data_IF_984663596515
#
_entry.id   IF_984663596515
#
_cell.length_a   1.000
_cell.length_b   1.000
_cell.length_c   1.000
_cell.angle_alpha   90.00
_cell.angle_beta   90.00
_cell.angle_gamma   90.00
#
_symmetry.space_group_name_H-M   'P 1'
#
loop_
_entity.id
_entity.type
_entity.pdbx_description
1 polymer ?
#
# COMPACT_ATOMS: atom_id res chain seq x y z
N UNK A 1 90.24 62.80 29.31
CA UNK A 1 91.05 62.73 27.78
C UNK A 1 88.97 62.73 26.85
N UNK A 2 89.30 63.62 26.18
CA UNK A 2 89.06 64.42 25.25
C UNK A 2 88.34 63.41 24.48
N UNK A 3 87.04 63.66 23.26
CA UNK A 3 86.42 64.58 23.47
C UNK A 3 84.68 64.25 22.83
N UNK A 4 83.37 65.54 22.32
CA UNK A 4 82.85 65.77 21.69
C UNK A 4 81.69 64.49 21.21
N UNK A 5 80.39 65.18 21.02
CA UNK A 5 80.02 66.01 19.96
C UNK A 5 78.81 66.11 20.18
N UNK A 6 77.91 67.44 20.27
CA UNK A 6 76.88 67.96 19.41
C UNK A 6 76.18 66.89 18.46
N UNK A 7 74.66 67.51 18.07
CA UNK A 7 73.68 68.26 18.52
C UNK A 7 72.20 68.05 17.95
N UNK A 8 71.19 69.14 17.82
CA UNK A 8 70.12 69.14 17.12
C UNK A 8 69.19 68.63 17.02
N UNK A 9 67.66 68.94 16.66
CA UNK A 9 66.60 69.85 17.18
C UNK A 9 65.95 69.79 16.04
N UNK A 10 64.68 69.90 16.75
CA UNK A 10 62.97 70.68 16.26
C UNK A 10 62.30 69.46 15.52
N UNK A 11 61.03 69.02 16.09
CA UNK A 11 59.93 70.35 15.62
C UNK A 11 58.73 70.08 17.11
N UNK A 12 58.21 70.48 17.54
CA UNK A 12 56.50 71.07 17.63
C UNK A 12 55.55 70.17 16.84
N UNK A 13 54.41 70.22 17.61
CA UNK A 13 53.61 70.95 18.59
C UNK A 13 52.72 70.10 19.17
N UNK A 14 51.84 71.25 20.44
CA UNK A 14 50.75 70.17 21.72
C UNK A 14 49.90 70.45 21.70
N UNK A 15 48.48 69.63 22.73
CA UNK A 15 48.07 70.30 23.65
C UNK A 15 46.91 68.98 23.60
N UNK A 16 45.58 69.21 25.05
CA UNK A 16 45.86 69.97 26.10
C UNK A 16 45.38 68.70 27.50
N UNK A 17 46.41 69.34 28.73
CA UNK A 17 45.92 69.21 29.83
C UNK A 17 44.99 67.66 30.68
N UNK A 18 45.23 67.54 31.39
CA UNK A 18 44.74 66.75 32.19
C UNK A 18 43.72 67.24 33.21
N UNK A 19 42.48 66.93 33.82
CA UNK A 19 41.89 67.01 35.58
C UNK A 19 41.66 66.08 35.09
N UNK A 20 42.14 65.34 36.42
CA UNK A 20 41.56 64.44 37.45
C UNK A 20 41.22 64.75 38.85
N UNK A 21 39.97 64.62 39.57
CA UNK A 21 39.13 63.09 39.72
C UNK A 21 37.85 63.99 40.28
N UNK A 22 36.79 63.17 40.80
CA UNK A 22 36.27 62.14 40.99
C UNK A 22 34.87 61.59 40.95
N UNK A 23 35.02 60.39 40.27
CA UNK A 23 33.50 59.71 40.51
C UNK A 23 33.19 58.66 40.64
N UNK A 24 32.34 58.11 41.63
CA UNK A 24 31.92 56.86 42.74
C UNK A 24 31.65 55.64 41.12
N UNK A 25 32.41 54.52 41.56
CA UNK A 25 31.92 53.39 40.61
C UNK A 25 30.54 52.84 41.22
N UNK A 26 29.28 52.74 40.11
CA UNK A 26 28.41 52.28 39.99
C UNK A 26 28.69 51.15 39.10
N UNK A 27 28.71 49.90 39.50
CA UNK A 27 29.02 48.65 39.24
C UNK A 27 27.72 47.85 38.40
N UNK A 28 27.58 48.29 37.47
CA UNK A 28 26.62 47.69 36.41
C UNK A 28 26.93 46.19 36.32
N UNK A 29 26.37 45.48 37.19
CA UNK A 29 26.73 43.79 36.82
C UNK A 29 25.64 43.21 35.72
N UNK A 30 25.77 43.11 34.38
CA UNK A 30 24.74 42.60 33.53
C UNK A 30 25.01 41.07 33.73
N UNK A 31 24.29 40.41 34.10
CA UNK A 31 23.65 39.04 34.08
C UNK A 31 23.78 38.45 32.54
N UNK A 32 24.21 37.35 32.68
CA UNK A 32 24.43 36.63 31.33
C UNK A 32 23.23 35.92 31.03
N UNK A 33 22.85 36.14 29.68
CA UNK A 33 21.54 35.09 29.48
C UNK A 33 21.31 33.66 29.60
N UNK A 34 20.11 33.51 30.28
CA UNK A 34 20.28 31.74 30.69
C UNK A 34 20.39 31.34 29.61
N UNK A 35 21.47 30.17 29.06
CA UNK A 35 21.56 29.37 28.34
C UNK A 35 20.54 28.03 28.08
N UNK A 36 19.63 27.59 27.23
CA UNK A 36 18.72 26.91 27.24
C UNK A 36 19.38 25.50 27.29
N UNK A 37 18.66 24.77 28.64
CA UNK A 37 19.26 23.33 29.52
C UNK A 37 19.28 22.77 28.47
N UNK A 38 19.96 21.61 28.46
CA UNK A 38 20.03 20.07 27.99
C UNK A 38 18.84 19.93 26.82
N UNK A 39 17.52 19.67 28.40
CA UNK A 39 16.76 19.40 28.23
C UNK A 39 15.94 20.28 27.26
N UNK A 40 15.54 21.30 27.35
CA UNK A 40 15.22 22.49 25.97
C UNK A 40 15.75 22.03 24.82
N UNK A 41 16.86 22.35 24.58
CA UNK A 41 18.43 21.75 23.64
C UNK A 41 17.66 20.13 23.33
N UNK A 42 17.43 19.20 24.08
CA UNK A 42 16.79 18.22 23.27
C UNK A 42 15.76 17.88 23.06
N UNK A 43 14.77 18.72 23.80
CA UNK A 43 13.55 18.96 23.19
C UNK A 43 13.12 19.41 21.52
N UNK A 44 14.54 20.54 21.34
CA UNK A 44 14.54 20.78 20.20
C UNK A 44 14.82 20.73 18.81
N UNK A 45 16.00 19.34 19.38
CA UNK A 45 16.53 18.47 18.87
C UNK A 45 15.47 17.44 18.60
N UNK A 46 14.75 16.94 19.47
CA UNK A 46 13.87 15.75 19.13
C UNK A 46 12.28 16.50 18.66
N UNK A 47 12.61 18.29 18.58
CA UNK A 47 11.20 18.47 17.95
C UNK A 47 12.04 18.50 16.30
N UNK A 48 13.21 17.99 15.73
CA UNK A 48 13.30 17.57 14.75
C UNK A 48 11.96 16.52 14.09
N UNK A 49 10.92 17.23 14.40
CA UNK A 49 9.53 16.77 14.12
C UNK A 49 10.18 14.68 13.66
N UNK A 50 8.85 14.31 14.92
CA UNK A 50 7.69 13.41 14.02
C UNK A 50 6.60 13.48 13.35
N UNK A 51 7.19 14.52 12.31
CA UNK A 51 6.52 14.69 11.26
C UNK A 51 6.11 13.01 10.71
N UNK A 52 5.49 12.10 11.18
CA UNK A 52 5.00 11.43 10.23
C UNK A 52 4.41 12.48 9.19
N UNK A 53 4.80 12.54 8.45
CA UNK A 53 4.76 13.23 7.12
C UNK A 53 2.98 12.76 7.16
N UNK A 54 2.26 13.71 6.80
CA UNK A 54 0.58 13.31 7.02
C UNK A 54 0.61 12.46 5.98
N UNK A 55 -0.07 10.98 5.76
CA UNK A 55 -0.40 10.19 5.01
C UNK A 55 -0.96 10.87 3.60
N UNK A 56 -0.67 11.13 2.69
CA UNK A 56 -0.93 11.87 1.83
C UNK A 56 -1.97 10.99 1.33
N UNK A 57 -3.28 11.14 1.61
CA UNK A 57 -5.15 10.57 0.88
C UNK A 57 -5.00 10.40 -1.00
N UNK A 58 -5.09 8.96 -0.67
CA UNK A 58 -6.03 8.82 -2.57
C UNK A 58 -7.62 9.07 -2.49
N UNK A 59 -8.36 9.29 -3.49
CA UNK A 59 -9.54 9.34 -3.60
C UNK A 59 -10.26 8.30 -4.38
N UNK A 60 -11.43 8.26 -3.69
CA UNK A 60 -12.10 6.90 -4.29
C UNK A 60 -13.39 7.79 -5.29
N UNK A 61 -14.07 7.20 -6.18
CA UNK A 61 -14.70 7.75 -6.88
C UNK A 61 -15.60 6.44 -7.48
N UNK A 62 -16.99 6.75 -7.89
CA UNK A 62 -17.73 5.64 -8.50
C UNK A 62 -17.58 5.47 -10.22
N UNK A 63 -17.86 4.49 -10.79
CA UNK A 63 -17.69 4.36 -12.51
C UNK A 63 -18.93 3.70 -12.72
N UNK A 64 -19.64 4.90 -13.70
CA UNK A 64 -20.79 4.62 -14.71
C UNK A 64 -20.43 3.73 -15.86
N UNK A 65 -21.52 3.19 -16.20
CA UNK A 65 -21.83 2.43 -17.29
C UNK A 65 -21.03 1.14 -17.71
N UNK A 66 -21.41 0.49 -16.36
CA UNK A 66 -20.87 -0.65 -16.25
C UNK A 66 -22.27 -1.58 -15.77
N UNK A 67 -22.35 -2.96 -15.83
CA UNK A 67 -23.57 -3.95 -15.59
C UNK A 67 -23.75 -3.70 -14.61
N UNK A 68 -22.93 -3.12 -13.40
CA UNK A 68 -22.99 -3.40 -11.74
C UNK A 68 -21.62 -1.95 -11.22
N UNK A 69 -21.97 -1.73 -9.86
CA UNK A 69 -21.55 -0.79 -9.38
C UNK A 69 -20.51 -0.82 -9.24
N UNK A 70 -19.33 0.03 -9.64
CA UNK A 70 -17.47 0.21 -9.66
C UNK A 70 -17.10 1.62 -9.36
N UNK A 71 -16.29 0.69 -8.12
CA UNK A 71 -15.61 1.41 -7.35
C UNK A 71 -14.00 1.95 -7.28
N UNK A 72 -13.34 2.81 -7.68
CA UNK A 72 -11.84 3.13 -7.86
C UNK A 72 -11.45 4.21 -7.35
N UNK A 73 -9.83 3.50 -6.54
CA UNK A 73 -9.48 4.17 -5.98
C UNK A 73 -8.46 4.74 -6.64
N UNK A 74 -7.81 6.09 -6.36
CA UNK A 74 -6.85 6.67 -7.30
C UNK A 74 -5.96 7.36 -6.17
N UNK A 75 -4.17 6.46 -6.30
CA UNK A 75 -3.35 6.84 -5.31
C UNK A 75 -3.13 8.45 -5.56
N UNK A 76 -2.22 8.55 -4.13
CA UNK A 76 -2.37 10.13 -3.91
C UNK A 76 -0.97 10.64 -4.48
N UNK A 77 -1.64 11.74 -5.07
CA UNK A 77 -1.47 12.41 -6.41
C UNK A 77 -1.27 12.23 -8.09
N UNK A 78 -2.10 11.31 -7.71
CA UNK A 78 -3.04 10.98 -8.81
C UNK A 78 -3.21 12.01 -10.16
N UNK A 79 -3.69 13.21 -9.54
CA UNK A 79 -4.07 14.48 -10.22
C UNK A 79 -2.92 15.38 -10.25
N UNK A 80 -1.90 15.03 -9.34
CA UNK A 80 -0.56 16.14 -10.13
C UNK A 80 0.66 16.19 -11.28
N UNK A 81 0.27 14.93 -11.78
CA UNK A 81 1.14 14.07 -12.81
C UNK A 81 0.41 13.72 -13.55
N UNK A 82 0.32 14.13 -14.75
CA UNK A 82 -0.33 13.84 -16.08
C UNK A 82 0.17 12.78 -16.74
N UNK A 83 1.82 12.22 -16.94
CA UNK A 83 2.35 11.71 -17.45
C UNK A 83 2.35 10.53 -16.96
N UNK A 84 2.33 10.53 -15.52
CA UNK A 84 2.51 8.96 -14.79
C UNK A 84 1.37 7.84 -15.24
N UNK A 85 1.65 6.25 -15.75
CA UNK A 85 0.40 5.71 -15.92
C UNK A 85 1.04 4.80 -14.55
N UNK A 86 -0.07 4.17 -13.91
CA UNK A 86 -0.21 3.55 -12.93
C UNK A 86 -0.58 1.77 -13.21
N UNK A 87 0.19 1.14 -12.25
CA UNK A 87 -0.86 -0.85 -12.32
C UNK A 87 -2.15 -0.49 -12.01
N UNK A 88 -3.11 -1.50 -12.61
CA UNK A 88 -4.09 -1.97 -11.83
C UNK A 88 -4.61 -2.57 -10.97
N UNK A 89 -5.01 -2.93 -10.20
CA UNK A 89 -5.80 -3.89 -9.28
C UNK A 89 -7.33 -4.31 -9.33
N UNK A 90 -7.48 -5.14 -9.72
CA UNK A 90 -9.00 -5.46 -10.29
C UNK A 90 -9.24 -6.23 -8.58
N UNK A 91 -10.12 -5.71 -7.81
CA UNK A 91 -10.90 -6.34 -6.38
C UNK A 91 -12.20 -6.56 -6.29
N UNK A 92 -12.42 -7.97 -6.28
CA UNK A 92 -13.38 -8.74 -6.00
C UNK A 92 -14.54 -8.17 -5.05
N UNK A 93 -15.35 -8.31 -4.55
CA UNK A 93 -16.62 -8.07 -3.85
C UNK A 93 -16.70 -6.54 -3.45
N UNK A 94 -16.57 -5.46 -4.64
CA UNK A 94 -16.35 -4.07 -4.34
C UNK A 94 -16.67 -3.31 -2.97
N UNK A 95 -18.31 -3.70 -2.97
CA UNK A 95 -19.11 -3.08 -2.03
C UNK A 95 -18.58 -3.25 -0.22
N UNK A 96 -17.01 -4.46 -0.50
CA UNK A 96 -16.71 -4.35 0.76
C UNK A 96 -15.34 -4.02 0.87
N UNK A 97 -14.97 -3.17 0.16
CA UNK A 97 -13.34 -2.78 0.29
C UNK A 97 -13.19 -1.47 0.65
N UNK A 98 -14.25 -0.39 0.48
CA UNK A 98 -13.84 1.08 0.54
C UNK A 98 -15.14 2.07 1.75
N UNK A 99 -16.14 1.11 1.91
CA UNK A 99 -16.71 1.78 2.77
C UNK A 99 -17.91 0.78 3.92
N UNK A 100 -17.80 1.17 4.30
CA UNK A 100 -18.25 0.77 6.34
C UNK A 100 -19.83 0.31 6.08
N UNK A 101 -20.04 0.81 5.48
CA UNK A 101 -21.97 1.22 5.50
C UNK A 101 -22.29 -0.35 3.97
N UNK A 102 -21.84 -0.25 3.69
CA UNK A 102 -21.95 -1.17 2.16
C UNK A 102 -21.41 -2.61 2.27
N UNK A 103 -20.49 -2.99 3.78
CA UNK A 103 -20.15 -3.79 3.40
C UNK A 103 -21.06 -5.00 4.16
N UNK A 104 -20.25 -6.30 3.62
CA UNK A 104 -21.34 -8.06 4.10
C UNK A 104 -21.99 -7.58 5.58
N UNK A 105 -20.90 -7.36 6.25
CA UNK A 105 -21.07 -7.29 7.71
C UNK A 105 -20.94 -5.78 8.26
N UNK A 106 -21.96 -4.70 8.27
CA UNK A 106 -21.78 -3.66 8.76
C UNK A 106 -20.83 -3.08 9.62
N UNK A 107 -19.72 -2.02 8.94
CA UNK A 107 -18.67 -1.38 10.07
C UNK A 107 -17.51 -2.56 9.16
N UNK A 108 -17.80 -3.18 9.19
CA UNK A 108 -16.56 -3.86 8.94
C UNK A 108 -16.21 -4.23 7.81
N UNK A 109 -15.44 -3.31 7.14
CA UNK A 109 -14.92 -3.59 5.64
C UNK A 109 -13.32 -3.44 5.66
N UNK A 110 -12.94 -3.71 4.35
CA UNK A 110 -11.44 -3.97 4.11
C UNK A 110 -10.19 -2.74 4.56
N UNK A 111 -10.97 -1.55 4.47
CA UNK A 111 -10.07 -0.24 4.78
C UNK A 111 -8.96 -0.38 3.73
N UNK A 112 -9.67 -0.98 1.98
CA UNK A 112 -8.40 -0.86 1.52
C UNK A 112 -8.06 0.79 0.58
N UNK A 113 -8.75 1.75 1.04
CA UNK A 113 -7.99 2.91 0.80
C UNK A 113 -7.13 3.47 2.01
N UNK A 114 -7.36 3.05 2.83
CA UNK A 114 -6.26 3.37 3.98
C UNK A 114 -5.43 2.24 4.32
N UNK A 115 -5.22 1.16 3.66
CA UNK A 115 -4.01 0.64 3.53
C UNK A 115 -3.09 0.79 1.93
N UNK A 116 -3.51 1.09 1.25
CA UNK A 116 -3.10 1.87 -0.07
C UNK A 116 -2.10 2.71 0.33
N UNK A 117 -2.94 3.88 1.05
CA UNK A 117 -2.22 5.49 1.34
C UNK A 117 -1.40 5.17 2.13
N UNK A 118 -1.47 4.32 3.07
CA UNK A 118 -0.05 3.95 4.17
C UNK A 118 0.83 3.33 3.74
N UNK A 119 0.41 2.40 2.59
CA UNK A 119 1.91 1.36 2.28
C UNK A 119 2.37 2.25 0.83
N UNK A 120 1.87 3.49 0.26
CA UNK A 120 2.43 4.55 -0.50
C UNK A 120 2.76 5.45 -0.15
N UNK A 121 2.38 5.78 0.66
CA UNK A 121 2.77 7.40 1.79
C UNK A 121 4.13 6.96 2.67
N UNK A 122 3.97 5.98 2.98
CA UNK A 122 5.19 4.91 3.52
C UNK A 122 6.24 4.63 2.69
N UNK A 123 6.16 4.39 1.05
CA UNK A 123 6.83 4.02 0.46
C UNK A 123 7.38 2.52 0.63
N UNK A 124 6.43 1.79 0.89
CA UNK A 124 6.50 0.05 1.04
C UNK A 124 5.60 -0.33 -0.21
N UNK A 125 5.05 0.35 -0.30
CA UNK A 125 4.19 0.09 -2.27
C UNK A 125 4.59 1.12 -2.83
N UNK A 126 4.46 1.00 -4.39
CA UNK A 126 4.41 1.85 -5.45
C UNK A 126 2.61 1.98 -5.68
N UNK A 127 2.54 3.30 -6.05
CA UNK A 127 1.18 3.51 -6.56
C UNK A 127 0.69 2.91 -7.26
N UNK A 128 -0.93 2.53 -7.18
CA UNK A 128 -1.58 1.22 -7.70
C UNK A 128 -2.98 2.34 -8.16
N UNK A 129 -3.35 2.09 -9.28
CA UNK A 129 -4.89 2.34 -8.95
C UNK A 129 -5.81 1.04 -8.64
N UNK A 130 -6.92 1.24 -8.01
CA UNK A 130 -8.01 -0.27 -7.26
C UNK A 130 -9.25 -0.07 -7.88
N UNK A 131 -9.14 -1.00 -8.31
CA UNK A 131 -10.80 -1.07 -8.82
C UNK A 131 -11.65 -2.16 -8.42
N UNK A 132 -12.28 -2.04 -7.14
CA UNK A 132 -13.35 -2.53 -6.91
C UNK A 132 -14.75 -2.77 -7.64
N UNK A 133 -15.15 -4.06 -7.73
CA UNK A 133 -16.27 -4.79 -8.52
C UNK A 133 -17.51 -5.07 -7.86
N UNK A 134 -18.51 -4.70 -7.09
CA UNK A 134 -19.30 -4.98 -7.04
C UNK A 134 -19.82 -6.60 -7.32
N UNK A 135 -20.17 -7.54 -6.33
CA UNK A 135 -20.80 -8.85 -6.68
C UNK A 135 -22.07 -8.66 -7.33
N UNK A 136 -22.00 -9.79 -8.30
CA UNK A 136 -23.77 -9.95 -8.97
C UNK A 136 -24.80 -10.41 -8.00
N UNK A 137 -25.00 -10.50 -6.73
CA UNK A 137 -25.82 -10.86 -5.91
C UNK A 137 -25.62 -12.08 -5.32
N UNK A 138 -27.09 -12.92 -5.47
CA UNK A 138 -27.32 -13.95 -5.78
C UNK A 138 -26.25 -14.58 -7.06
N UNK A 139 -25.89 -14.03 -8.28
CA UNK A 139 -25.41 -15.15 -9.12
C UNK A 139 -23.81 -14.98 -8.76
N UNK A 140 -23.67 -14.06 -7.49
CA UNK A 140 -22.13 -14.60 -7.02
C UNK A 140 -21.40 -15.84 -6.81
N UNK A 141 -21.94 -16.85 -6.54
CA UNK A 141 -21.42 -18.45 -6.40
C UNK A 141 -21.59 -18.71 -7.95
N UNK A 142 -21.72 -18.53 -9.25
CA UNK A 142 -21.59 -19.24 -10.35
C UNK A 142 -20.79 -18.21 -10.77
N UNK A 143 -20.21 -17.12 -10.89
CA UNK A 143 -19.46 -16.15 -11.11
C UNK A 143 -18.32 -16.58 -10.66
N UNK A 144 -18.08 -16.36 -9.44
CA UNK A 144 -17.00 -16.87 -8.63
C UNK A 144 -15.98 -17.87 -8.68
N UNK A 145 -16.90 -19.31 -9.22
CA UNK A 145 -16.88 -20.52 -9.34
C UNK A 145 -16.10 -21.38 -10.30
N UNK A 146 -15.04 -21.76 -10.71
CA UNK A 146 -14.71 -22.16 -12.04
C UNK A 146 -15.63 -23.33 -12.85
N UNK A 147 -15.80 -24.22 -11.56
CA UNK A 147 -16.92 -25.39 -12.20
C UNK A 147 -18.05 -25.76 -11.20
N UNK A 148 -19.07 -26.28 -11.06
CA UNK A 148 -20.27 -26.72 -10.95
C UNK A 148 -19.90 -27.33 -9.68
N UNK A 149 -20.61 -27.26 -8.49
CA UNK A 149 -20.66 -28.09 -7.13
C UNK A 149 -22.19 -28.55 -6.58
N UNK A 150 -22.75 -29.71 -6.65
CA UNK A 150 -23.71 -30.08 -6.64
C UNK A 150 -23.71 -29.81 -5.03
N UNK A 151 -23.17 -29.78 -4.49
CA UNK A 151 -23.32 -29.11 -2.90
C UNK A 151 -24.04 -27.97 -2.90
N UNK A 152 -24.10 -27.09 -3.81
CA UNK A 152 -24.57 -26.18 -4.08
C UNK A 152 -25.60 -25.38 -4.93
N UNK A 153 -25.63 -26.04 -5.60
CA UNK A 153 -26.28 -26.43 -7.02
C UNK A 153 -26.13 -25.20 -7.86
N UNK A 154 -25.19 -24.64 -8.03
CA UNK A 154 -24.62 -23.65 -8.78
C UNK A 154 -22.83 -24.11 -8.95
N UNK A 155 -22.53 -22.51 -9.83
CA UNK A 155 -20.88 -22.21 -10.31
C UNK A 155 -20.80 -22.75 -11.90
N UNK A 156 -19.38 -22.52 -11.88
CA UNK A 156 -18.96 -22.78 -13.21
C UNK A 156 -19.30 -21.50 -14.26
N UNK A 157 -19.67 -20.71 -14.06
CA UNK A 157 -19.14 -19.43 -14.76
C UNK A 157 -18.25 -18.67 -14.75
N UNK A 158 -17.13 -18.93 -13.68
CA UNK A 158 -16.13 -18.24 -13.61
C UNK A 158 -15.25 -17.70 -15.03
N UNK A 159 -15.45 -18.23 -16.28
CA UNK A 159 -14.91 -18.30 -17.58
C UNK A 159 -15.99 -16.77 -18.00
N UNK A 160 -17.53 -17.13 -18.01
CA UNK A 160 -18.15 -15.97 -18.43
C UNK A 160 -17.95 -14.50 -17.34
N UNK A 161 -17.51 -14.82 -16.03
CA UNK A 161 -17.24 -13.10 -15.48
C UNK A 161 -15.78 -12.84 -15.84
N UNK A 162 -14.93 -13.54 -16.11
CA UNK A 162 -13.62 -12.96 -16.76
C UNK A 162 -13.85 -12.47 -18.15
N UNK A 163 -14.71 -13.17 -18.90
CA UNK A 163 -14.60 -12.30 -20.06
C UNK A 163 -15.63 -10.76 -19.58
N UNK A 164 -16.62 -10.56 -18.65
CA UNK A 164 -17.44 -9.40 -18.92
C UNK A 164 -16.08 -8.61 -17.96
N UNK A 165 -15.42 -8.67 -17.34
CA UNK A 165 -14.12 -8.24 -16.62
C UNK A 165 -13.24 -7.92 -17.72
N UNK A 166 -12.74 -9.02 -18.76
CA UNK A 166 -11.76 -8.32 -19.93
C UNK A 166 -12.12 -7.17 -21.06
N UNK A 167 -13.29 -7.98 -21.53
CA UNK A 167 -13.86 -7.59 -22.46
C UNK A 167 -14.77 -6.02 -22.32
N UNK A 168 -15.29 -5.86 -21.24
CA UNK A 168 -16.35 -4.77 -20.89
C UNK A 168 -15.68 -3.70 -19.61
N UNK A 169 -15.20 -4.24 -18.38
CA UNK A 169 -14.98 -3.35 -17.46
C UNK A 169 -13.12 -3.22 -17.84
N UNK A 170 -12.57 -4.08 -18.28
CA UNK A 170 -11.12 -3.41 -18.50
C UNK A 170 -11.13 -2.22 -19.90
N UNK A 171 -11.36 -2.51 -20.60
CA UNK A 171 -11.44 -1.37 -21.73
C UNK A 171 -11.82 0.23 -20.91
N UNK A 172 -13.29 -0.25 -19.84
CA UNK A 172 -13.66 1.05 -19.54
C UNK A 172 -12.98 1.72 -18.53
N UNK A 173 -12.11 0.63 -17.80
CA UNK A 173 -11.29 1.77 -16.74
C UNK A 173 -9.67 2.05 -17.59
N UNK A 174 -9.28 1.44 -18.63
CA UNK A 174 -8.45 1.92 -19.31
C UNK A 174 -8.58 3.61 -20.02
N UNK A 175 -9.99 3.16 -20.66
CA UNK A 175 -10.58 4.33 -21.39
C UNK A 175 -10.35 6.15 -20.64
N UNK A 176 -11.14 5.76 -19.40
CA UNK A 176 -11.40 6.64 -18.17
C UNK A 176 -9.55 7.33 -17.47
N UNK A 177 -8.92 6.59 -16.95
CA UNK A 177 -7.89 6.54 -16.28
C UNK A 177 -6.43 6.22 -16.94
N UNK A 178 -5.57 6.79 -16.32
CA UNK A 178 -3.93 6.89 -16.45
C UNK A 178 -3.40 5.15 -16.81
N UNK A 179 -4.17 4.76 -16.85
CA UNK A 179 -3.47 2.93 -16.25
C UNK A 179 -2.07 2.74 -17.65
N UNK A 180 -1.44 1.75 -16.72
CA UNK A 180 -0.30 1.36 -17.76
C UNK A 180 -0.61 -0.34 -18.10
N UNK A 181 -0.19 -0.65 -19.61
CA UNK A 181 -0.91 -1.64 -20.36
C UNK A 181 0.22 -2.55 -20.22
N UNK A 182 -0.39 -3.83 -19.52
CA UNK A 182 0.48 -5.23 -19.07
C UNK A 182 0.60 -5.34 -17.88
N UNK A 183 0.14 -4.16 -17.06
CA UNK A 183 0.28 -4.30 -15.46
C UNK A 183 -0.96 -4.39 -14.62
N UNK A 184 -1.91 -5.37 -15.10
CA UNK A 184 -2.55 -5.58 -14.40
C UNK A 184 -2.80 -6.58 -13.08
N UNK A 185 -2.86 -6.67 -11.90
CA UNK A 185 -3.43 -7.74 -10.85
C UNK A 185 -4.76 -7.78 -10.67
N UNK A 186 -5.44 -8.93 -9.78
CA UNK A 186 -6.38 -9.35 -9.30
C UNK A 186 -6.67 -9.93 -8.27
N UNK A 187 -7.43 -9.39 -7.37
CA UNK A 187 -7.47 -9.99 -5.97
C UNK A 187 -8.62 -10.06 -5.41
N UNK A 188 -8.77 -11.04 -4.46
CA UNK A 188 -10.56 -10.48 -3.64
C UNK A 188 -9.96 -11.47 -2.11
N UNK A 189 -11.53 -11.95 -1.64
CA UNK A 189 -11.13 -12.86 -0.60
C UNK A 189 -12.50 -14.45 -0.82
N UNK A 190 -11.84 -15.50 0.06
CA UNK A 190 -12.64 -16.53 -0.15
C UNK A 190 -13.09 -16.84 -1.56
N UNK A 191 -14.41 -17.19 -2.00
CA UNK A 191 -14.59 -17.39 -3.12
C UNK A 191 -14.31 -16.20 -4.30
N UNK A 192 -13.79 -14.72 -3.96
CA UNK A 192 -13.61 -13.69 -4.56
C UNK A 192 -12.04 -14.11 -4.49
N UNK A 193 -11.18 -14.72 -3.73
CA UNK A 193 -9.94 -15.69 -3.92
C UNK A 193 -9.60 -16.24 -4.87
N UNK A 194 -10.36 -17.48 -4.59
CA UNK A 194 -10.93 -18.39 -5.71
C UNK A 194 -11.10 -18.25 -7.29
N UNK A 195 -11.65 -17.21 -7.48
CA UNK A 195 -11.90 -17.00 -9.24
C UNK A 195 -10.86 -15.63 -9.29
N UNK A 196 -10.03 -15.07 -8.56
CA UNK A 196 -8.83 -14.48 -8.40
C UNK A 196 -7.87 -15.51 -9.10
N UNK A 197 -7.64 -16.33 -8.15
CA UNK A 197 -7.00 -17.18 -8.75
C UNK A 197 -7.19 -17.97 -9.90
N UNK A 198 -8.41 -18.34 -10.66
CA UNK A 198 -8.63 -19.27 -11.39
C UNK A 198 -8.04 -17.80 -12.71
N UNK A 199 -8.75 -16.85 -12.86
CA UNK A 199 -8.22 -15.77 -14.00
C UNK A 199 -6.64 -15.28 -13.92
N UNK A 200 -5.89 -15.22 -12.97
CA UNK A 200 -4.58 -15.26 -12.77
C UNK A 200 -3.94 -16.41 -13.36
N UNK A 201 -4.15 -17.72 -13.87
CA UNK A 201 -4.32 -18.81 -14.42
C UNK A 201 -4.48 -19.02 -15.62
N UNK A 202 -5.54 -18.83 -15.88
CA UNK A 202 -6.30 -18.75 -17.00
C UNK A 202 -5.73 -17.67 -18.04
N UNK A 203 -5.50 -16.28 -17.61
CA UNK A 203 -5.04 -14.99 -18.34
C UNK A 203 -3.78 -14.56 -17.54
N UNK A 204 -2.55 -15.34 -17.49
CA UNK A 204 -1.38 -14.63 -17.10
C UNK A 204 -1.03 -13.88 -17.76
N UNK A 205 -1.14 -13.53 -19.49
CA UNK A 205 -0.93 -12.40 -20.17
C UNK A 205 -1.99 -11.16 -19.67
N UNK A 206 -2.61 -11.12 -19.12
CA UNK A 206 -3.47 -9.94 -18.08
C UNK A 206 -3.19 -9.82 -16.79
N UNK A 207 -3.29 -10.80 -16.28
CA UNK A 207 -3.05 -10.94 -14.52
C UNK A 207 -2.04 -11.15 -14.04
N UNK A 208 -0.76 -10.24 -14.27
CA UNK A 208 0.54 -10.92 -13.96
C UNK A 208 0.84 -10.89 -12.42
N UNK A 209 -0.18 -10.30 -11.80
CA UNK A 209 -0.14 -10.13 -10.30
C UNK A 209 -1.39 -10.58 -9.91
N UNK A 210 -1.77 -11.24 -8.61
CA UNK A 210 -3.04 -11.71 -7.54
C UNK A 210 -2.71 -11.71 -6.24
N UNK A 211 -4.04 -11.17 -5.62
CA UNK A 211 -4.16 -11.16 -4.29
C UNK A 211 -4.99 -12.10 -3.77
N UNK A 212 -4.63 -13.30 -3.67
CA UNK A 212 -5.26 -14.74 -2.99
C UNK A 212 -5.29 -14.60 -1.26
N UNK A 213 -6.72 -14.10 -1.13
CA UNK A 213 -7.40 -13.93 0.67
C UNK A 213 -7.79 -14.95 1.06
N UNK A 214 -7.09 -15.98 2.24
CA UNK A 214 -8.56 -17.00 2.38
C UNK A 214 -9.00 -17.37 1.40
N UNK A 215 -8.64 -18.24 0.21
CA UNK A 215 -9.41 -18.72 -0.67
C UNK A 215 -10.33 -19.82 -0.15
N UNK A 216 -11.07 -20.10 -1.09
CA UNK A 216 -12.52 -21.43 -1.09
C UNK A 216 -11.79 -22.22 -1.49
N UNK A 217 -10.83 -22.63 -1.54
CA UNK A 217 -9.90 -24.00 -1.77
C UNK A 217 -10.45 -25.34 -1.84
N UNK A 218 -11.29 -25.06 -1.11
CA UNK A 218 -12.11 -26.35 -0.79
C UNK A 218 -13.61 -26.63 -2.20
N UNK A 219 -13.16 -25.73 -2.35
CA UNK A 219 -14.54 -25.43 -3.85
C UNK A 219 -14.43 -27.31 -4.60
N UNK A 220 -15.70 -27.79 -4.72
CA UNK A 220 -15.97 -28.74 -5.79
C UNK A 220 -14.61 -29.63 -5.87
N UNK A 221 -14.01 -30.51 -4.42
CA UNK A 221 -12.75 -31.36 -4.28
C UNK A 221 -11.75 -30.76 -4.64
N UNK A 222 -11.73 -29.49 -4.25
CA UNK A 222 -10.21 -28.66 -4.63
C UNK A 222 -9.71 -28.91 -5.69
N UNK A 223 -10.95 -28.35 -7.01
CA UNK A 223 -10.66 -28.06 -8.58
C UNK A 223 -9.62 -27.13 -8.56
N UNK A 224 -9.30 -26.08 -7.99
CA UNK A 224 -8.17 -24.89 -8.15
C UNK A 224 -6.57 -25.62 -8.34
N UNK A 225 -6.36 -26.77 -7.48
CA UNK A 225 -5.63 -27.38 -7.08
C UNK A 225 -5.06 -28.11 -8.86
N UNK A 226 -6.27 -29.12 -9.31
CA UNK A 226 -5.57 -29.46 -10.88
C UNK A 226 -6.10 -28.52 -11.83
N UNK A 227 -6.18 -27.24 -11.52
CA UNK A 227 -6.06 -25.97 -12.20
C UNK A 227 -4.61 -25.76 -12.21
N UNK A 228 -4.38 -25.83 -11.29
CA UNK A 228 -2.59 -25.61 -10.86
C UNK A 228 -1.44 -26.84 -11.29
N UNK A 229 -2.21 -28.16 -11.61
CA UNK A 229 -1.27 -29.28 -11.93
C UNK A 229 -1.03 -29.16 -13.52
N UNK A 230 -2.14 -28.26 -14.36
CA UNK A 230 -2.42 -28.50 -15.57
C UNK A 230 -1.49 -27.12 -16.22
N UNK A 231 -0.98 -26.23 -15.35
CA UNK A 231 -1.00 -25.28 -16.28
C UNK A 231 0.63 -24.67 -16.40
N UNK A 232 0.99 -23.95 -17.84
CA UNK A 232 1.69 -24.30 -18.39
C UNK A 232 2.40 -22.65 -18.59
N UNK A 233 1.57 -21.71 -18.19
CA UNK A 233 1.56 -20.14 -18.32
C UNK A 233 3.04 -19.63 -17.87
N UNK A 234 3.12 -18.44 -18.02
CA UNK A 234 4.00 -17.76 -17.05
C UNK A 234 3.46 -16.80 -15.82
N UNK A 235 4.40 -17.99 -14.71
CA UNK A 235 4.22 -17.28 -13.07
C UNK A 235 3.88 -16.34 -12.64
N UNK A 236 2.31 -15.50 -12.28
CA UNK A 236 1.55 -14.38 -12.07
C UNK A 236 2.62 -14.53 -10.43
N UNK A 237 2.76 -13.28 -9.98
CA UNK A 237 3.08 -12.87 -8.84
C UNK A 237 1.98 -13.13 -7.63
N UNK A 238 1.80 -13.73 -6.73
CA UNK A 238 0.93 -14.50 -6.27
C UNK A 238 1.30 -14.05 -4.67
N UNK A 239 0.39 -12.88 -4.00
CA UNK A 239 0.59 -12.99 -2.72
C UNK A 239 -1.04 -14.08 -2.50
N UNK A 240 -0.91 -14.89 -1.33
CA UNK A 240 -1.96 -16.01 -0.67
C UNK A 240 -1.50 -15.92 0.71
N UNK A 241 -3.01 -15.93 1.07
CA UNK A 241 -3.19 -15.92 3.24
C UNK A 241 -3.75 -16.90 3.18
N UNK A 242 -3.73 -16.66 4.61
CA UNK A 242 -5.27 -17.28 5.21
C UNK A 242 -5.06 -17.14 6.51
N UNK A 243 -6.60 -16.93 7.21
CA UNK A 243 -6.61 -17.29 8.77
C UNK A 243 -6.69 -18.38 9.51
N UNK A 244 -5.44 -18.06 10.71
CA UNK A 244 -5.19 -19.67 11.33
C UNK A 244 -6.51 -20.12 12.36
N UNK A 245 -7.73 -19.44 12.12
CA UNK A 245 -8.87 -19.59 13.15
C UNK A 245 -9.70 -19.36 11.94
N UNK A 246 -9.74 -19.79 11.08
CA UNK A 246 -10.68 -20.60 9.50
C UNK A 246 -11.23 -21.61 9.68
N UNK A 247 -10.62 -22.79 10.83
CA UNK A 247 -10.62 -24.15 10.68
C UNK A 247 -9.74 -24.74 9.79
N UNK A 248 -9.55 -25.86 10.36
CA UNK A 248 -8.21 -27.22 9.77
C UNK A 248 -8.64 -27.11 8.14
N UNK A 249 -9.47 -27.53 7.84
CA UNK A 249 -9.82 -27.79 6.24
C UNK A 249 -9.35 -26.27 5.58
N UNK A 250 -9.40 -25.23 6.27
CA UNK A 250 -9.41 -24.38 5.12
C UNK A 250 -7.82 -23.99 5.31
N UNK A 251 -7.07 -23.21 6.22
CA UNK A 251 -5.85 -23.90 6.43
C UNK A 251 -4.79 -24.57 5.60
N UNK A 252 -5.51 -26.45 5.91
CA UNK A 252 -4.52 -27.36 5.19
C UNK A 252 -4.66 -27.33 3.37
N UNK A 253 -6.16 -26.58 3.07
CA UNK A 253 -6.46 -26.44 1.86
C UNK A 253 -5.93 -25.08 0.72
N UNK A 254 -5.36 -24.10 2.21
CA UNK A 254 -4.51 -22.68 1.01
C UNK A 254 -3.32 -23.69 1.61
N UNK A 255 -2.75 -24.13 2.11
CA UNK A 255 -0.92 -24.89 2.27
C UNK A 255 -1.02 -25.45 1.43
N UNK A 256 -2.10 -26.65 1.43
CA UNK A 256 -2.26 -27.69 -0.63
C UNK A 256 -1.98 -26.88 -1.51
N UNK A 257 -2.35 -25.23 -1.92
CA UNK A 257 -2.26 -24.41 -2.93
C UNK A 257 -1.24 -24.22 -2.81
N UNK A 258 -0.51 -23.43 -2.02
CA UNK A 258 0.99 -22.94 -1.78
C UNK A 258 1.78 -23.88 -2.36
N UNK A 259 1.72 -25.56 -1.75
CA UNK A 259 2.57 -26.39 -2.09
C UNK A 259 2.56 -26.77 -3.19
N UNK A 260 0.97 -26.53 -3.85
CA UNK A 260 1.17 -27.04 -5.26
C UNK A 260 1.46 -26.05 -5.96
N UNK A 261 1.53 -24.64 -5.62
CA UNK A 261 2.39 -23.43 -6.29
C UNK A 261 3.94 -23.75 -6.27
N UNK A 262 4.45 -23.97 -5.23
CA UNK A 262 6.08 -24.59 -5.01
C UNK A 262 6.42 -25.76 -6.30
N UNK A 263 5.65 -26.16 -6.04
CA UNK A 263 5.96 -27.07 -7.10
C UNK A 263 5.62 -27.24 -8.83
N UNK A 264 4.97 -26.04 -8.76
CA UNK A 264 4.58 -25.68 -10.26
C UNK A 264 6.17 -24.81 -10.73
N UNK A 265 7.17 -24.72 -9.72
CA UNK A 265 7.30 -23.36 -10.16
C UNK A 265 7.46 -22.07 -9.19
N UNK A 266 6.51 -21.76 -8.58
CA UNK A 266 6.53 -20.76 -8.13
C UNK A 266 7.73 -20.76 -7.12
N UNK A 267 8.47 -19.49 -6.56
CA UNK A 267 9.79 -19.12 -5.90
C UNK A 267 9.34 -17.99 -4.86
N UNK A 268 10.13 -17.76 -4.30
CA UNK A 268 9.83 -16.62 -3.30
C UNK A 268 9.84 -15.03 -4.03
N UNK A 269 10.00 -14.92 -5.03
CA UNK A 269 10.06 -14.04 -5.86
C UNK A 269 8.49 -13.52 -6.60
N UNK A 270 8.11 -14.74 -6.90
CA UNK A 270 6.79 -14.79 -7.25
C UNK A 270 5.22 -15.21 -6.42
N UNK A 271 5.94 -16.30 -5.67
CA UNK A 271 4.99 -16.28 -4.39
C UNK A 271 5.29 -15.78 -3.02
N UNK A 272 4.49 -15.42 -2.27
CA UNK A 272 4.57 -14.94 -0.73
C UNK A 272 3.43 -16.04 0.20
N UNK A 273 3.33 -17.09 0.77
CA UNK A 273 2.45 -17.29 1.76
C UNK A 273 2.63 -16.59 3.45
N UNK A 274 1.48 -16.47 3.80
CA UNK A 274 1.32 -15.90 4.66
C UNK A 274 0.11 -16.46 5.60
N UNK A 275 0.19 -16.67 6.94
CA UNK A 275 -0.54 -17.40 8.18
C UNK A 275 -0.74 -16.49 9.16
N UNK A 276 -2.31 -15.69 9.46
CA UNK A 276 -2.45 -14.67 10.54
C UNK A 276 -3.16 -15.73 11.65
N UNK A 277 -2.32 -15.92 12.90
CA UNK A 277 -2.63 -17.19 13.50
C UNK A 277 -3.81 -16.25 14.59
N UNK A 278 -4.23 -15.34 14.16
CA UNK A 278 -5.16 -14.69 14.60
C UNK A 278 -6.32 -14.16 13.87
N UNK A 279 -6.37 -14.71 12.79
CA UNK A 279 -6.98 -14.16 11.58
C UNK A 279 -8.63 -15.08 11.38
N UNK A 280 -9.62 -14.68 11.36
CA UNK A 280 -10.84 -15.45 11.38
C UNK A 280 -11.26 -15.46 9.70
N UNK A 281 -12.34 -15.55 9.25
CA UNK A 281 -13.10 -15.45 8.14
C UNK A 281 -13.44 -14.46 7.64
N UNK A 282 -13.09 -12.93 7.78
CA UNK A 282 -13.89 -11.82 7.69
C UNK A 282 -12.88 -10.50 7.01
N UNK A 283 -13.89 -9.42 6.58
CA UNK A 283 -13.52 -8.28 6.51
C UNK A 283 -12.44 -7.78 6.97
N UNK A 284 -13.01 -7.54 8.54
CA UNK A 284 -11.53 -6.99 9.44
C UNK A 284 -10.48 -8.20 9.19
N UNK A 285 -10.26 -9.40 9.51
CA UNK A 285 -8.67 -10.12 9.10
C UNK A 285 -8.23 -9.60 8.11
N UNK A 286 -9.36 -9.87 6.50
CA UNK A 286 -8.64 -9.46 5.44
C UNK A 286 -8.12 -8.02 5.66
N UNK A 287 -8.40 -6.96 5.84
CA UNK A 287 -8.12 -5.52 6.32
C UNK A 287 -7.08 -5.15 7.02
N UNK A 288 -6.62 -6.38 8.04
CA UNK A 288 -5.39 -6.36 8.62
C UNK A 288 -4.32 -7.07 7.69
N UNK A 289 -4.42 -7.91 6.73
CA UNK A 289 -3.41 -8.53 5.66
C UNK A 289 -3.41 -7.86 4.39
N UNK A 290 -3.97 -7.04 3.88
CA UNK A 290 -4.15 -6.93 2.67
C UNK A 290 -3.26 -5.19 2.43
N UNK A 291 -2.03 -4.82 3.40
CA UNK A 291 -1.20 -4.07 3.31
C UNK A 291 -0.08 -4.81 2.97
N UNK A 292 0.24 -6.06 3.39
CA UNK A 292 0.69 -7.00 2.87
C UNK A 292 1.02 -7.09 1.30
N UNK A 293 -0.31 -7.93 1.26
CA UNK A 293 -0.35 -7.71 -0.26
C UNK A 293 0.14 -6.81 -1.16
N UNK A 294 -0.08 -5.53 -1.14
CA UNK A 294 -0.19 -4.66 -2.11
C UNK A 294 1.72 -4.32 -2.11
N UNK A 295 2.29 -4.59 -0.87
CA UNK A 295 3.67 -4.38 -0.40
C UNK A 295 4.40 -5.26 -1.20
N UNK A 296 3.13 -6.26 -1.44
CA UNK A 296 4.77 -7.87 -2.02
C UNK A 296 4.13 -7.33 -3.49
N UNK A 297 3.31 -7.40 -3.91
CA UNK A 297 2.56 -6.78 -5.67
C UNK A 297 3.54 -6.13 -5.86
N UNK A 298 3.25 -4.74 -5.28
CA UNK A 298 3.25 -3.60 -6.05
C UNK A 298 4.60 -3.06 -5.57
N UNK A 299 5.87 -3.88 -5.14
CA UNK A 299 7.26 -3.39 -4.54
C UNK A 299 7.32 -1.62 -5.04
N UNK A 300 8.06 -1.10 -4.36
CA UNK A 300 9.07 0.40 -4.57
C UNK A 300 9.55 0.05 -6.04
N UNK A 301 9.57 1.35 -6.81
CA UNK A 301 10.46 1.28 -8.40
C UNK A 301 11.93 1.73 -7.18
#
# INVERSE_FOLDING_TARGET
MIPSSSAKSLTHKPRPREHRSSITAVRIVTSPEPQPSLAATLRRLFRVENRRQAIRKGRVERVEGFSRLVTVYLPAGYDERDDRRYPVLYMQDGQNLFDAERAYIPGQHWRLREAADAAIGERTASPVIIVGVDHAGTARIDEYTPTKDPRYKGGGRADEYARLLLEKLKPLIDSRFRTKAGENAIGGSSLGGLVSMHLALKHPEVFSRAAILSPSVWWNKRSILGEVDTFTGSRPRIWLDIGGREGKDAVDGARALRDRLVAHGWNERSLRYYEDRRGDHSERAWARRVRRALEFLFPPA
#
